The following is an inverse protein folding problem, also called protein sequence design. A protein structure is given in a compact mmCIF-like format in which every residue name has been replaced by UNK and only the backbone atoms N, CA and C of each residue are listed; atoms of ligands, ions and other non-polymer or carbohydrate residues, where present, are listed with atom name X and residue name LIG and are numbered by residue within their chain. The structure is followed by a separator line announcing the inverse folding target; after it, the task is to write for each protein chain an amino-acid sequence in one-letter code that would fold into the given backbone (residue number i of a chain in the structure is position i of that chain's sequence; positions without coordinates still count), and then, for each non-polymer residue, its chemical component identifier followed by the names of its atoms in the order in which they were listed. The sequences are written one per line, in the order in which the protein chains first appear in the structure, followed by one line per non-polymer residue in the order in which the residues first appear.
data_IF_247105399651
#
_entry.id   IF_247105399651
#
_cell.length_a   1.000
_cell.length_b   1.000
_cell.length_c   1.000
_cell.angle_alpha   90.00
_cell.angle_beta   90.00
_cell.angle_gamma   90.00
#
_symmetry.space_group_name_H-M   'P 1'
#
loop_
_entity.id
_entity.type
_entity.pdbx_description
1 polymer ?
#
# COMPACT_ATOMS: atom_id res chain seq x y z
N UNK A 1 64.75 -16.84 -45.81
CA UNK A 1 64.46 -15.49 -44.96
C UNK A 1 63.65 -15.18 -44.17
N UNK A 2 63.02 -15.10 -43.52
CA UNK A 2 63.61 -15.10 -41.99
C UNK A 2 63.93 -13.34 -41.66
N UNK A 3 63.12 -12.43 -40.94
CA UNK A 3 62.47 -12.36 -39.53
C UNK A 3 61.10 -11.49 -39.81
N UNK A 4 59.91 -12.19 -38.33
CA UNK A 4 60.59 -11.74 -37.22
C UNK A 4 59.67 -10.27 -36.93
N UNK A 5 59.27 -9.35 -36.09
CA UNK A 5 58.46 -9.90 -34.91
C UNK A 5 57.64 -8.75 -34.27
N UNK A 6 56.04 -9.23 -34.00
CA UNK A 6 55.93 -8.99 -32.76
C UNK A 6 55.32 -7.78 -31.78
N UNK A 7 53.82 -7.91 -31.60
CA UNK A 7 53.32 -8.05 -30.78
C UNK A 7 53.29 -6.39 -29.75
N UNK A 8 51.89 -5.54 -29.52
CA UNK A 8 51.80 -5.44 -28.01
C UNK A 8 50.29 -4.55 -27.94
N UNK A 9 49.73 -4.65 -26.72
CA UNK A 9 48.45 -4.47 -26.45
C UNK A 9 47.89 -2.49 -25.97
N UNK A 10 46.56 -2.46 -25.85
CA UNK A 10 45.85 -1.80 -24.77
C UNK A 10 45.57 -0.59 -25.32
N UNK A 11 43.75 -0.41 -25.42
CA UNK A 11 43.14 -0.39 -24.28
C UNK A 11 43.06 1.07 -24.04
N UNK A 12 41.80 1.56 -24.16
CA UNK A 12 40.91 2.73 -24.01
C UNK A 12 41.70 4.55 -23.97
N UNK A 13 41.28 5.53 -23.68
CA UNK A 13 39.86 5.94 -23.56
C UNK A 13 39.68 7.60 -23.90
N UNK A 14 38.42 7.92 -23.95
CA UNK A 14 38.20 9.38 -24.33
C UNK A 14 37.25 9.85 -24.86
N UNK A 15 36.07 10.13 -24.25
CA UNK A 15 34.96 10.77 -24.29
C UNK A 15 34.85 11.94 -25.35
N UNK A 16 33.74 12.38 -26.09
CA UNK A 16 32.62 13.51 -24.97
C UNK A 16 31.15 13.40 -25.87
N UNK A 17 30.40 13.51 -25.11
CA UNK A 17 29.28 14.49 -25.32
C UNK A 17 27.96 13.67 -24.89
N UNK A 18 27.26 13.49 -24.09
CA UNK A 18 25.91 14.10 -23.60
C UNK A 18 24.72 14.11 -25.03
N UNK A 19 23.90 13.39 -24.96
CA UNK A 19 22.55 13.61 -25.52
C UNK A 19 21.65 12.98 -24.63
N UNK A 20 20.79 14.39 -24.37
CA UNK A 20 19.80 14.23 -22.72
C UNK A 20 18.74 13.69 -24.07
N UNK A 21 18.02 12.82 -23.96
CA UNK A 21 17.28 12.04 -23.88
C UNK A 21 15.79 12.09 -22.92
N UNK A 22 15.20 13.36 -23.23
CA UNK A 22 14.16 13.60 -21.97
C UNK A 22 12.78 13.11 -22.90
N UNK A 23 12.60 12.27 -22.49
CA UNK A 23 11.51 11.36 -23.18
C UNK A 23 10.67 10.45 -22.04
N UNK A 24 10.26 10.85 -21.19
CA UNK A 24 9.18 10.28 -20.19
C UNK A 24 8.34 10.13 -20.75
N UNK A 25 7.70 9.21 -21.27
CA UNK A 25 6.14 8.58 -22.23
C UNK A 25 5.51 8.09 -20.76
N UNK A 26 4.87 9.44 -19.60
CA UNK A 26 3.85 9.03 -18.79
C UNK A 26 3.04 9.41 -19.34
N UNK A 27 2.18 8.37 -19.97
CA UNK A 27 0.57 8.60 -19.85
C UNK A 27 -0.01 6.84 -20.13
N UNK A 28 -0.15 6.28 -18.70
CA UNK A 28 -0.69 5.35 -18.81
C UNK A 28 -1.55 5.68 -17.91
N UNK A 29 -2.45 6.56 -17.50
CA UNK A 29 -3.79 6.63 -17.12
C UNK A 29 -4.50 5.63 -17.15
N UNK A 30 -4.80 4.65 -15.98
CA UNK A 30 -5.79 3.69 -15.59
C UNK A 30 -5.49 3.41 -14.38
N UNK A 31 -6.74 3.94 -13.73
CA UNK A 31 -7.18 3.48 -12.66
C UNK A 31 -6.90 2.06 -11.41
N UNK A 32 -6.65 2.56 -10.45
CA UNK A 32 -6.71 1.36 -9.43
C UNK A 32 -5.56 2.44 -8.02
N UNK A 33 -6.45 3.03 -7.38
CA UNK A 33 -6.49 3.03 -6.07
C UNK A 33 -7.11 2.40 -4.76
N UNK A 34 -6.54 0.99 -5.08
CA UNK A 34 -6.65 0.11 -3.84
C UNK A 34 -6.12 0.80 -1.77
N UNK A 35 -6.60 0.49 -1.21
CA UNK A 35 -6.37 1.17 0.35
C UNK A 35 -5.28 0.71 0.20
N UNK A 36 -4.32 1.75 0.62
CA UNK A 36 -2.89 1.95 0.77
C UNK A 36 -2.68 1.50 2.13
N UNK A 37 -2.87 0.63 2.82
CA UNK A 37 -2.57 -0.06 4.23
C UNK A 37 -1.33 -0.45 4.17
N UNK A 38 -0.69 -1.20 3.60
CA UNK A 38 0.49 -1.75 3.60
C UNK A 38 1.63 -0.71 2.85
N UNK A 39 2.45 -0.24 3.22
CA UNK A 39 3.57 -0.13 2.42
C UNK A 39 4.35 -1.33 1.03
N UNK A 40 4.04 -0.72 -0.44
CA UNK A 40 4.50 -1.80 -1.65
C UNK A 40 5.52 -2.75 -1.33
N UNK A 41 6.86 -2.11 -0.32
CA UNK A 41 8.12 -3.22 -0.13
C UNK A 41 7.91 -4.64 0.85
N UNK A 42 6.77 -3.75 2.01
CA UNK A 42 6.68 -4.45 3.30
C UNK A 42 5.77 -5.72 2.85
N UNK A 43 4.56 -5.56 2.08
CA UNK A 43 3.50 -6.54 0.95
C UNK A 43 4.84 -7.64 0.44
N UNK A 44 5.11 -7.01 -0.24
CA UNK A 44 5.84 -8.20 -1.53
C UNK A 44 7.43 -8.97 -0.67
N UNK A 45 7.84 -8.87 0.62
CA UNK A 45 8.32 -9.35 1.25
C UNK A 45 7.53 -10.40 1.84
N UNK A 46 6.59 -9.98 2.65
CA UNK A 46 5.73 -11.15 3.12
C UNK A 46 5.02 -11.79 2.61
N UNK A 47 4.54 -11.58 0.92
CA UNK A 47 3.37 -12.40 -0.02
C UNK A 47 4.63 -12.96 -1.20
N UNK A 48 6.08 -11.96 -1.95
CA UNK A 48 6.48 -12.61 -2.86
C UNK A 48 6.11 -11.69 -3.99
N UNK A 49 7.11 -11.57 -4.68
CA UNK A 49 7.17 -11.09 -6.08
C UNK A 49 5.86 -11.07 -6.81
N UNK A 50 5.65 -12.30 -7.17
CA UNK A 50 4.68 -13.03 -8.25
C UNK A 50 4.03 -13.81 -7.36
N UNK A 51 2.98 -14.48 -7.99
CA UNK A 51 2.06 -15.19 -7.48
C UNK A 51 1.11 -16.30 -8.59
N UNK A 52 1.25 -17.10 -8.75
CA UNK A 52 0.24 -18.06 -9.55
C UNK A 52 -0.68 -18.69 -8.70
N UNK A 53 -0.97 -19.26 -7.20
CA UNK A 53 -1.64 -19.52 -6.65
C UNK A 53 -1.59 -19.10 -5.27
N UNK A 54 -2.82 -18.96 -4.80
CA UNK A 54 -2.98 -18.22 -3.13
C UNK A 54 -3.73 -18.87 -2.23
N UNK A 55 -3.51 -19.61 -1.23
CA UNK A 55 -4.13 -20.56 -0.82
C UNK A 55 -5.42 -19.69 0.10
N UNK A 56 -6.84 -20.25 0.56
CA UNK A 56 -7.27 -19.50 1.17
C UNK A 56 -6.77 -19.02 2.99
N UNK A 57 -6.47 -20.55 3.48
CA UNK A 57 -5.66 -19.92 4.71
C UNK A 57 -4.50 -19.14 4.70
N UNK A 58 -3.57 -18.85 3.68
CA UNK A 58 -2.89 -17.56 3.25
C UNK A 58 -3.95 -16.30 3.46
N UNK A 59 -4.63 -16.28 2.97
CA UNK A 59 -5.46 -14.96 3.00
C UNK A 59 -6.15 -15.25 4.23
N UNK A 60 -6.51 -15.86 5.05
CA UNK A 60 -6.56 -15.53 6.53
C UNK A 60 -5.76 -15.06 7.13
N UNK A 61 -4.71 -15.67 6.62
CA UNK A 61 -3.39 -15.46 7.71
C UNK A 61 -2.99 -13.98 7.53
N UNK A 62 -3.04 -13.32 6.35
CA UNK A 62 -3.10 -11.77 6.15
C UNK A 62 -3.53 -11.07 5.99
N UNK A 63 -4.94 -11.65 6.33
CA UNK A 63 -6.16 -10.62 6.76
C UNK A 63 -6.10 -10.57 8.26
N UNK A 64 -5.66 -11.24 8.86
CA UNK A 64 -5.15 -10.72 10.20
C UNK A 64 -3.75 -10.02 10.56
N UNK A 65 -3.04 -10.46 9.96
CA UNK A 65 -1.76 -9.51 9.96
C UNK A 65 -1.80 -8.24 9.71
N UNK A 66 -2.87 -7.73 8.57
CA UNK A 66 -2.93 -6.29 8.26
C UNK A 66 -3.96 -5.67 8.31
N UNK A 67 -4.88 -6.56 9.57
CA UNK A 67 -6.25 -5.90 9.59
C UNK A 67 -6.82 -5.80 8.34
N UNK A 68 -7.13 -6.08 7.16
CA UNK A 68 -8.11 -5.75 5.77
C UNK A 68 -8.56 -6.91 5.52
N UNK A 69 -9.76 -6.84 4.92
CA UNK A 69 -10.52 -8.01 4.16
C UNK A 69 -9.24 -8.90 3.07
N UNK A 70 -9.63 -10.48 2.84
CA UNK A 70 -9.19 -11.13 1.70
C UNK A 70 -9.14 -10.08 0.59
N UNK A 71 -10.14 -9.87 0.08
CA UNK A 71 -10.93 -9.13 -0.99
C UNK A 71 -9.82 -7.50 -1.19
N UNK A 72 -9.57 -7.06 -0.25
CA UNK A 72 -8.59 -5.68 -0.27
C UNK A 72 -7.21 -6.51 -0.11
N UNK A 73 -6.86 -7.06 0.34
CA UNK A 73 -5.62 -7.92 0.17
C UNK A 73 -5.17 -8.83 -1.53
N UNK A 74 -6.59 -9.29 -2.04
CA UNK A 74 -6.22 -9.60 -3.60
C UNK A 74 -6.35 -8.27 -4.62
N UNK A 75 -6.93 -7.21 -3.98
CA UNK A 75 -6.94 -5.90 -4.75
C UNK A 75 -5.61 -5.38 -4.37
N UNK A 76 -5.17 -5.09 -3.94
CA UNK A 76 -3.67 -4.94 -3.60
C UNK A 76 -2.65 -5.45 -4.38
N UNK A 77 -2.75 -6.72 -4.31
CA UNK A 77 -1.51 -8.13 -4.90
C UNK A 77 -1.70 -7.71 -6.54
N UNK A 78 -2.97 -7.83 -6.76
CA UNK A 78 -3.32 -6.82 -8.19
C UNK A 78 -2.22 -5.41 -8.55
N UNK A 79 -3.19 -4.67 -7.83
CA UNK A 79 -2.73 -3.31 -8.38
C UNK A 79 -0.76 -3.02 -7.97
N UNK A 80 -0.27 -4.11 -7.13
CA UNK A 80 1.09 -4.58 -7.01
C UNK A 80 1.64 -5.30 -8.60
N UNK A 81 1.54 -5.29 -9.26
CA UNK A 81 1.47 -6.74 -10.21
C UNK A 81 1.70 -8.07 -10.01
N UNK A 82 1.61 -8.42 -8.58
CA UNK A 82 2.00 -9.48 -8.04
C UNK A 82 0.88 -10.51 -8.59
N UNK A 83 -0.18 -10.36 -9.03
CA UNK A 83 -1.58 -11.13 -9.69
C UNK A 83 -1.83 -10.81 -11.15
N UNK A 84 -2.08 -11.53 -12.39
CA UNK A 84 -2.30 -11.20 -13.20
C UNK A 84 -4.03 -10.71 -13.25
N UNK A 85 -4.53 -9.76 -14.18
CA UNK A 85 -5.80 -9.83 -14.34
C UNK A 85 -7.00 -10.53 -14.51
N UNK A 86 -6.16 -11.85 -14.78
CA UNK A 86 -7.12 -13.16 -14.74
C UNK A 86 -7.13 -14.11 -13.91
N UNK A 87 -5.67 -13.76 -13.12
CA UNK A 87 -5.70 -14.31 -11.47
C UNK A 87 -6.83 -13.64 -10.51
N UNK A 88 -6.66 -12.06 -10.59
CA UNK A 88 -7.70 -11.74 -9.91
C UNK A 88 -9.05 -11.96 -10.36
N UNK A 89 -9.79 -12.37 -11.67
CA UNK A 89 -10.94 -12.33 -11.66
C UNK A 89 -11.51 -14.03 -11.26
N UNK A 90 -10.51 -14.89 -11.65
CA UNK A 90 -10.81 -16.15 -10.89
C UNK A 90 -10.92 -16.42 -9.25
N UNK A 91 -9.96 -15.14 -8.53
CA UNK A 91 -10.40 -15.62 -7.12
C UNK A 91 -11.65 -14.28 -7.02
N UNK A 92 -11.82 -13.34 -7.66
CA UNK A 92 -13.22 -12.80 -6.94
C UNK A 92 -14.69 -13.96 -7.54
N UNK A 93 -14.32 -14.14 -8.64
CA UNK A 93 -15.37 -15.48 -9.10
C UNK A 93 -15.38 -16.50 -7.70
N UNK A 94 -14.51 -16.99 -7.10
CA UNK A 94 -14.39 -17.84 -5.99
C UNK A 94 -14.86 -16.79 -4.72
N UNK A 95 -14.89 -15.67 -4.25
CA UNK A 95 -15.32 -15.22 -3.31
C UNK A 95 -17.13 -14.76 -3.69
N UNK A 96 -17.64 -14.70 -4.95
CA UNK A 96 -18.50 -14.39 -5.21
C UNK A 96 -19.31 -15.79 -4.59
N UNK A 97 -18.94 -17.32 -5.32
CA UNK A 97 -19.34 -18.29 -4.94
C UNK A 97 -19.36 -18.70 -3.98
N UNK A 98 -18.39 -18.40 -3.32
CA UNK A 98 -18.54 -18.88 -1.76
C UNK A 98 -19.51 -18.27 -0.45
N UNK A 99 -19.84 -17.21 -1.09
CA UNK A 99 -20.66 -15.74 -0.28
C UNK A 99 -19.68 -14.85 0.41
N UNK A 100 -18.26 -14.94 -0.05
CA UNK A 100 -17.36 -14.34 0.57
C UNK A 100 -17.79 -12.47 0.55
N UNK A 101 -18.56 -12.11 -0.09
CA UNK A 101 -18.96 -10.78 -0.31
C UNK A 101 -18.94 -10.01 1.11
N UNK A 102 -19.41 -10.69 2.05
CA UNK A 102 -20.50 -9.86 3.26
C UNK A 102 -18.83 -10.88 4.23
N UNK A 103 -18.77 -11.86 4.35
CA UNK A 103 -18.97 -12.75 5.50
C UNK A 103 -17.46 -13.44 4.85
N UNK A 104 -16.22 -13.29 5.03
CA UNK A 104 -15.78 -13.83 4.61
C UNK A 104 -14.82 -14.57 5.76
N UNK A 105 -14.35 -15.96 5.58
CA UNK A 105 -14.27 -16.80 6.21
C UNK A 105 -12.81 -16.42 7.68
N UNK A 106 -12.42 -17.11 8.53
CA UNK A 106 -11.57 -16.73 9.52
C UNK A 106 -12.45 -15.47 10.78
N UNK A 107 -11.58 -15.07 11.29
CA UNK A 107 -11.68 -14.19 12.07
C UNK A 107 -11.86 -12.77 11.62
N UNK A 108 -13.06 -11.95 11.57
CA UNK A 108 -13.57 -10.76 11.45
C UNK A 108 -12.42 -9.62 11.61
N UNK A 109 -12.21 -9.24 10.78
CA UNK A 109 -11.40 -7.76 10.91
C UNK A 109 -12.38 -6.84 11.46
N UNK A 110 -11.51 -6.18 12.73
CA UNK A 110 -12.29 -5.27 13.33
C UNK A 110 -12.71 -3.97 12.27
N UNK A 111 -14.31 -3.34 12.08
CA UNK A 111 -14.31 -2.81 11.89
C UNK A 111 -13.63 -1.32 12.18
N UNK A 112 -13.04 -0.42 10.84
CA UNK A 112 -12.77 1.10 11.49
C UNK A 112 -13.63 1.23 12.08
N UNK A 113 -13.49 2.33 13.26
CA UNK A 113 -14.78 2.96 13.73
C UNK A 113 -14.19 4.45 13.28
N UNK A 114 -15.27 5.47 12.24
CA UNK A 114 -14.75 6.50 12.08
C UNK A 114 -14.22 8.37 13.06
N UNK A 115 -13.00 7.72 13.47
CA UNK A 115 -11.98 8.49 14.56
C UNK A 115 -11.57 9.94 13.98
N UNK A 116 -12.24 10.48 12.04
CA UNK A 116 -11.51 11.31 11.64
C UNK A 116 -12.47 12.45 11.64
N UNK A 117 -13.48 12.23 12.24
CA UNK A 117 -13.80 13.63 13.09
C UNK A 117 -13.39 14.34 14.64
N UNK A 118 -13.37 13.37 15.17
CA UNK A 118 -12.83 13.05 16.89
C UNK A 118 -11.29 13.65 17.11
N UNK A 119 -10.41 12.77 16.01
CA UNK A 119 -8.80 13.66 15.58
C UNK A 119 -8.92 15.53 15.13
N UNK A 120 -10.09 15.41 14.35
CA UNK A 120 -9.80 17.03 13.88
C UNK A 120 -10.55 17.89 15.07
N UNK A 121 -11.24 17.94 15.80
CA UNK A 121 -11.56 18.24 16.88
C UNK A 121 -10.95 18.41 17.71
N UNK A 122 -9.84 17.21 18.27
CA UNK A 122 -8.73 16.80 19.70
C UNK A 122 -7.78 17.99 18.49
N UNK A 123 -7.01 18.18 17.05
CA UNK A 123 -6.69 18.89 16.76
C UNK A 123 -6.60 19.90 16.94
N UNK A 124 -7.82 20.68 16.51
CA UNK A 124 -8.10 22.14 16.58
C UNK A 124 -8.56 22.74 18.29
N UNK A 125 -8.68 21.80 18.71
CA UNK A 125 -8.43 21.79 20.61
C UNK A 125 -7.12 22.04 20.58
N UNK A 126 -5.90 21.23 20.25
CA UNK A 126 -4.82 21.02 20.35
C UNK A 126 -3.86 22.47 20.00
N UNK A 127 -4.39 22.75 18.86
CA UNK A 127 -4.12 24.05 18.14
C UNK A 127 -4.63 25.83 18.79
N UNK A 128 -5.81 25.49 19.47
CA UNK A 128 -5.90 26.37 20.32
C UNK A 128 -7.51 27.02 19.02
N UNK A 129 -7.61 26.44 17.92
CA UNK A 129 -8.71 27.16 17.33
C UNK A 129 -10.02 27.24 17.91
N UNK A 130 -10.72 26.23 18.81
CA UNK A 130 -10.96 25.86 19.58
C UNK A 130 -11.14 25.80 20.94
N UNK A 131 -12.37 26.27 21.72
CA UNK A 131 -12.34 26.36 23.03
C UNK A 131 -12.51 24.80 23.13
N UNK A 132 -11.88 24.31 24.61
CA UNK A 132 -12.36 22.55 25.93
C UNK A 132 -13.67 22.92 25.35
N UNK A 133 -14.54 23.75 25.64
CA UNK A 133 -16.11 23.64 25.88
C UNK A 133 -16.57 23.35 24.44
N UNK A 134 -16.25 23.94 23.35
CA UNK A 134 -17.04 23.85 22.16
C UNK A 134 -16.08 22.70 21.93
N UNK A 135 -15.25 22.24 21.60
CA UNK A 135 -14.34 20.91 21.36
C UNK A 135 -15.50 19.16 22.01
N UNK A 136 -15.54 19.32 23.70
CA UNK A 136 -16.75 18.79 23.93
C UNK A 136 -18.34 18.80 23.66
N UNK A 137 -18.87 19.53 23.16
CA UNK A 137 -20.16 19.89 21.98
C UNK A 137 -20.15 19.47 21.07
N UNK A 138 -19.09 19.17 20.64
CA UNK A 138 -18.75 18.88 18.95
C UNK A 138 -19.17 17.43 19.25
N UNK A 139 -18.08 16.62 20.24
CA UNK A 139 -18.04 15.14 20.19
C UNK A 139 -18.92 14.85 21.29
N UNK A 140 -20.15 15.42 21.54
CA UNK A 140 -21.03 14.92 22.69
C UNK A 140 -20.77 14.24 23.71
N UNK A 141 -19.48 14.77 24.19
CA UNK A 141 -18.82 14.52 25.77
C UNK A 141 -18.86 15.67 26.81
N UNK A 142 -18.60 15.44 28.14
CA UNK A 142 -18.86 16.27 29.21
C UNK A 142 -17.23 16.91 28.74
N UNK A 143 -17.05 18.60 28.81
CA UNK A 143 -15.92 19.41 28.78
C UNK A 143 -14.56 18.62 30.16
N UNK A 144 -14.83 18.61 31.09
CA UNK A 144 -13.91 18.05 32.21
C UNK A 144 -13.40 16.69 31.64
N UNK A 145 -14.30 15.80 30.89
CA UNK A 145 -13.88 14.34 30.23
C UNK A 145 -12.77 14.37 28.96
N UNK A 146 -12.78 15.64 28.56
CA UNK A 146 -11.85 15.75 27.69
C UNK A 146 -10.11 15.50 27.81
N UNK A 147 -9.13 14.77 27.25
CA UNK A 147 -7.89 15.05 27.64
C UNK A 147 -6.88 16.22 27.18
N UNK A 148 -6.11 16.58 28.25
CA UNK A 148 -5.24 17.86 27.85
C UNK A 148 -4.17 17.88 26.94
N UNK A 149 -4.21 18.57 26.20
CA UNK A 149 -2.95 18.72 25.16
C UNK A 149 -1.50 17.81 26.07
N UNK A 150 -0.91 17.25 25.83
CA UNK A 150 0.54 16.82 26.16
C UNK A 150 1.43 17.85 26.26
N UNK A 151 1.14 18.55 25.80
CA UNK A 151 2.19 19.99 26.00
C UNK A 151 1.31 21.41 25.75
N UNK A 152 1.18 21.98 26.61
CA UNK A 152 0.71 23.29 26.72
C UNK A 152 1.64 24.13 27.65
#
# INVERSE_FOLDING_TARGET
MVQGNARLEHLQDGSPHARTTTGASTSKMNSAEGPPFVPPDVFRNDVGERRRKISQRELELLKQKYGVSMQALVCRMRDLGMISDGHFGRIFRWFNKAGYKHDEPGEAVPREQPRRFERMVQHALAEELITRRRAAELLDRDPTSLPEPVLA
#
